data_IF_973604962031
#
_entry.id   IF_973604962031
#
_cell.length_a   1.000
_cell.length_b   1.000
_cell.length_c   1.000
_cell.angle_alpha   90.00
_cell.angle_beta   90.00
_cell.angle_gamma   90.00
#
_symmetry.space_group_name_H-M   'P 1'
#
loop_
_entity.id
_entity.type
_entity.pdbx_description
1 polymer ?
#
# COMPACT_ATOMS: atom_id res chain seq x y z
N UNK A 1 15.73 34.63 2.55
CA UNK A 1 14.85 35.33 1.16
C UNK A 1 14.30 34.05 0.86
N UNK A 2 14.80 32.71 0.32
CA UNK A 2 13.55 31.73 -0.14
C UNK A 2 12.57 31.13 0.05
N UNK A 3 12.60 30.92 1.28
CA UNK A 3 11.23 30.55 1.75
C UNK A 3 9.93 31.64 1.85
N UNK A 4 10.21 32.78 1.63
CA UNK A 4 9.68 34.00 1.51
C UNK A 4 9.07 34.10 0.24
N UNK A 5 10.23 33.37 -0.77
CA UNK A 5 9.69 33.57 -2.09
C UNK A 5 8.28 31.98 -2.32
N UNK A 6 9.16 31.00 -1.87
CA UNK A 6 7.84 29.65 -1.82
C UNK A 6 6.97 30.35 -1.16
N UNK A 7 6.52 30.75 0.25
CA UNK A 7 4.93 31.08 0.43
C UNK A 7 4.45 32.24 -0.37
N UNK A 8 5.72 33.18 -0.58
CA UNK A 8 5.07 33.81 -1.97
C UNK A 8 4.24 33.28 -3.00
N UNK A 9 4.73 32.92 -3.60
CA UNK A 9 4.31 31.42 -4.22
C UNK A 9 2.81 30.71 -4.11
N UNK A 10 2.89 30.43 -3.27
CA UNK A 10 1.59 29.40 -2.67
C UNK A 10 0.45 30.23 -2.14
N UNK A 11 1.48 31.80 -1.70
CA UNK A 11 0.06 32.53 -1.11
C UNK A 11 -0.41 33.52 -2.56
N UNK A 12 0.30 33.58 -3.75
CA UNK A 12 -0.09 33.95 -5.04
C UNK A 12 -0.53 33.33 -6.02
N UNK A 13 -0.74 32.10 -5.71
CA UNK A 13 -0.62 30.96 -6.17
C UNK A 13 -2.09 30.95 -7.11
N UNK A 14 -3.24 31.80 -6.84
CA UNK A 14 -4.63 31.80 -8.02
C UNK A 14 -4.01 32.82 -8.90
N UNK A 15 -3.38 33.98 -8.23
CA UNK A 15 -2.61 35.04 -9.45
C UNK A 15 -1.83 34.39 -10.63
N UNK A 16 -0.94 33.99 -10.04
CA UNK A 16 0.27 33.38 -10.88
C UNK A 16 -0.98 31.96 -11.56
N UNK A 17 -1.78 31.28 -11.45
CA UNK A 17 -2.74 30.60 -12.43
C UNK A 17 -3.57 31.01 -13.68
N UNK A 18 -3.53 32.44 -13.28
CA UNK A 18 -4.37 33.15 -14.59
C UNK A 18 -3.12 33.46 -15.29
N UNK A 19 -1.74 33.58 -15.07
CA UNK A 19 -0.84 34.20 -16.20
C UNK A 19 0.27 33.12 -16.79
N UNK A 20 0.16 31.93 -16.61
CA UNK A 20 0.63 30.67 -16.91
C UNK A 20 0.28 29.76 -17.12
N UNK A 21 0.64 28.82 -18.43
CA UNK A 21 -0.12 27.89 -18.75
C UNK A 21 0.33 26.57 -16.93
N UNK A 22 -0.61 25.69 -16.95
CA UNK A 22 -0.49 24.94 -15.80
C UNK A 22 0.85 23.51 -16.60
N UNK A 23 1.07 23.72 -17.21
CA UNK A 23 2.34 22.81 -17.39
C UNK A 23 3.40 23.74 -17.43
N UNK A 24 3.41 24.40 -17.81
CA UNK A 24 4.76 25.56 -17.45
C UNK A 24 5.19 25.33 -15.83
N UNK A 25 3.87 25.89 -15.07
CA UNK A 25 4.18 26.24 -13.81
C UNK A 25 4.76 24.43 -12.63
N UNK A 26 3.39 23.53 -13.34
CA UNK A 26 4.30 22.28 -13.17
C UNK A 26 5.93 21.99 -13.63
N UNK A 27 6.07 22.17 -14.38
CA UNK A 27 8.02 21.72 -14.98
C UNK A 27 8.84 22.69 -14.14
N UNK A 28 7.96 23.76 -13.66
CA UNK A 28 8.96 24.87 -13.04
C UNK A 28 9.27 24.39 -12.03
N UNK A 29 7.98 24.17 -11.00
CA UNK A 29 7.73 23.29 -9.43
C UNK A 29 8.89 22.25 -9.37
N UNK A 30 8.53 21.16 -10.39
CA UNK A 30 9.52 19.79 -10.75
C UNK A 30 11.20 19.87 -10.60
N UNK A 31 11.51 20.91 -11.73
CA UNK A 31 13.07 21.38 -11.97
C UNK A 31 13.25 22.12 -10.87
N UNK A 32 13.04 22.75 -9.78
CA UNK A 32 13.48 23.48 -8.72
C UNK A 32 13.25 22.37 -7.60
N UNK A 33 12.46 21.45 -7.24
CA UNK A 33 12.39 20.61 -6.27
C UNK A 33 14.20 19.77 -6.77
N UNK A 34 13.87 19.22 -8.30
CA UNK A 34 15.02 18.14 -8.19
C UNK A 34 17.03 19.00 -7.91
N UNK A 35 16.37 19.86 -8.33
CA UNK A 35 18.23 21.39 -7.95
C UNK A 35 18.20 20.70 -6.51
N UNK A 36 16.23 21.29 -5.78
CA UNK A 36 16.36 21.19 -3.77
C UNK A 36 17.22 19.72 -3.88
N UNK A 37 16.63 18.98 -3.99
CA UNK A 37 17.01 17.69 -3.68
C UNK A 37 18.76 17.38 -4.01
N UNK A 38 18.93 18.22 -5.13
CA UNK A 38 20.16 17.77 -5.64
C UNK A 38 21.59 18.46 -4.79
N UNK A 39 21.17 19.72 -4.44
CA UNK A 39 21.98 20.36 -3.76
C UNK A 39 21.60 19.75 -2.02
N UNK A 40 20.70 19.26 -1.44
CA UNK A 40 20.63 18.31 -0.41
C UNK A 40 21.78 17.65 0.35
N UNK A 41 22.49 17.96 1.02
CA UNK A 41 23.08 17.12 2.23
C UNK A 41 22.80 16.79 3.41
N UNK A 42 23.19 15.62 3.96
CA UNK A 42 22.40 15.10 5.07
C UNK A 42 23.31 16.04 5.89
N UNK A 43 23.07 16.35 7.66
CA UNK A 43 24.30 17.04 8.47
C UNK A 43 24.35 15.69 9.49
N UNK A 44 25.35 15.73 9.61
CA UNK A 44 25.88 14.43 11.33
C UNK A 44 24.61 14.65 12.08
N UNK A 45 24.51 13.92 12.57
CA UNK A 45 23.80 13.83 13.94
C UNK A 45 24.74 14.20 15.35
N UNK A 46 24.13 14.93 15.51
CA UNK A 46 24.98 15.39 16.86
C UNK A 46 24.90 14.81 17.79
N UNK A 47 25.64 13.95 18.47
CA UNK A 47 25.23 13.00 20.09
C UNK A 47 24.30 13.42 20.89
N UNK A 48 25.11 14.86 21.14
CA UNK A 48 24.25 15.66 22.42
C UNK A 48 23.14 16.19 22.69
N UNK A 49 22.49 16.61 20.89
CA UNK A 49 21.59 17.09 20.71
C UNK A 49 20.51 16.12 20.39
N UNK A 50 21.07 14.73 19.75
CA UNK A 50 20.00 13.66 19.76
C UNK A 50 19.87 13.17 20.67
N UNK A 51 20.65 13.38 21.93
CA UNK A 51 20.14 12.76 23.45
C UNK A 51 19.26 13.65 23.75
N UNK A 52 19.14 14.80 23.98
CA UNK A 52 18.35 15.94 24.51
C UNK A 52 16.45 15.56 24.01
N UNK A 53 16.70 14.91 22.49
CA UNK A 53 15.01 14.38 22.21
C UNK A 53 14.71 13.35 23.32
N UNK A 54 13.27 12.88 23.20
CA UNK A 54 12.59 12.06 23.97
C UNK A 54 13.00 10.41 23.29
N UNK A 55 12.95 9.37 23.69
CA UNK A 55 13.03 8.10 23.41
C UNK A 55 11.80 7.45 22.51
N UNK A 56 11.42 8.07 21.18
CA UNK A 56 9.85 7.77 20.44
C UNK A 56 10.39 7.90 19.10
N UNK A 57 9.37 7.69 18.72
CA UNK A 57 9.08 8.18 17.33
C UNK A 57 8.03 9.21 16.36
N UNK A 58 8.50 9.94 15.83
CA UNK A 58 7.46 10.91 14.99
C UNK A 58 7.42 10.21 13.90
N UNK A 59 5.71 9.95 14.08
CA UNK A 59 5.59 9.50 12.94
C UNK A 59 4.66 10.29 11.66
N UNK A 60 5.00 10.60 10.71
CA UNK A 60 5.36 11.81 9.49
C UNK A 60 4.70 11.67 8.09
N UNK A 61 3.37 11.60 8.22
CA UNK A 61 2.30 11.03 6.83
C UNK A 61 0.56 11.83 7.19
N UNK A 62 0.46 11.12 5.97
CA UNK A 62 -1.05 11.75 6.06
C UNK A 62 -2.37 10.29 6.40
N UNK A 63 -1.89 10.57 7.74
CA UNK A 63 -3.07 9.35 8.44
C UNK A 63 -4.51 9.26 8.31
N UNK A 64 -5.08 10.43 8.28
CA UNK A 64 -6.27 10.39 7.56
C UNK A 64 -6.56 10.09 6.79
N UNK A 65 -6.01 10.06 5.53
CA UNK A 65 -6.36 9.85 4.27
C UNK A 65 -7.20 8.31 3.76
N UNK A 66 -8.06 8.80 3.40
CA UNK A 66 -8.64 7.15 3.13
C UNK A 66 -8.54 6.51 1.43
N UNK A 67 -7.02 6.15 1.55
CA UNK A 67 -6.29 5.02 0.45
C UNK A 67 -5.50 4.69 1.20
N UNK A 68 -4.92 3.67 0.37
CA UNK A 68 -3.58 2.97 0.70
C UNK A 68 -2.95 3.01 1.52
N UNK A 69 -2.08 4.46 1.25
CA UNK A 69 -1.17 5.06 2.03
C UNK A 69 -1.69 5.68 2.95
N UNK A 70 -2.78 6.14 3.72
CA UNK A 70 -3.23 6.54 4.76
C UNK A 70 -3.46 5.26 5.76
N UNK A 71 -4.14 4.04 4.78
CA UNK A 71 -4.59 2.71 5.61
C UNK A 71 -2.92 2.03 5.77
N UNK A 72 -1.80 2.38 5.30
CA UNK A 72 -0.35 1.61 5.43
C UNK A 72 0.83 2.75 6.77
N UNK A 73 0.09 3.84 6.96
CA UNK A 73 0.22 4.87 8.41
C UNK A 73 -0.18 4.03 9.55
N UNK A 74 -1.71 3.84 9.53
CA UNK A 74 -2.34 3.57 10.59
C UNK A 74 -2.44 2.21 11.14
N UNK A 75 -1.49 0.87 9.78
CA UNK A 75 -1.06 -0.29 10.33
C UNK A 75 0.05 0.03 10.90
N UNK A 76 1.22 1.03 10.63
CA UNK A 76 2.48 1.26 11.42
C UNK A 76 2.57 1.90 12.32
N UNK A 77 1.10 3.00 13.08
CA UNK A 77 0.47 3.75 13.89
C UNK A 77 0.07 2.21 14.69
N UNK A 78 -0.57 1.42 14.56
CA UNK A 78 -1.17 0.37 15.09
C UNK A 78 -0.05 -0.54 15.90
N UNK A 79 1.22 -0.45 15.25
CA UNK A 79 1.99 -1.12 15.45
C UNK A 79 3.19 -0.43 16.52
N UNK A 80 3.18 0.55 16.67
CA UNK A 80 4.00 1.14 17.47
C UNK A 80 2.83 1.11 18.89
N UNK A 81 2.11 1.25 18.70
CA UNK A 81 0.59 1.39 20.20
C UNK A 81 1.34 -0.39 20.78
N UNK A 82 0.87 -1.11 19.92
CA UNK A 82 1.30 -2.43 20.57
C UNK A 82 2.51 -2.77 21.21
N UNK A 83 3.46 -2.43 20.43
CA UNK A 83 4.73 -2.69 20.96
C UNK A 83 5.18 -1.73 21.88
N UNK A 84 4.07 -0.36 22.77
CA UNK A 84 4.65 0.44 23.42
C UNK A 84 5.89 1.39 23.56
N UNK A 85 6.01 1.39 22.30
CA UNK A 85 7.26 2.71 21.88
C UNK A 85 6.34 3.68 21.88
N UNK A 86 7.49 4.68 22.57
CA UNK A 86 6.44 5.83 22.38
C UNK A 86 6.01 6.70 21.35
N UNK A 87 5.29 7.21 20.92
CA UNK A 87 5.31 7.79 19.49
C UNK A 87 4.04 9.20 19.72
N UNK A 88 4.23 9.92 18.37
CA UNK A 88 3.50 11.50 18.20
C UNK A 88 3.14 10.90 16.63
N UNK A 89 1.80 11.68 16.34
CA UNK A 89 1.71 11.97 14.70
C UNK A 89 1.85 13.36 14.65
N UNK A 90 2.47 13.19 13.28
CA UNK A 90 2.18 14.61 12.96
C UNK A 90 1.63 14.51 11.67
N UNK A 91 0.46 15.12 11.14
CA UNK A 91 -0.58 14.44 10.07
C UNK A 91 0.02 15.38 9.11
N UNK A 92 1.10 15.33 7.90
CA UNK A 92 1.17 15.81 6.74
C UNK A 92 0.80 15.49 5.74
N UNK A 93 0.17 16.61 4.92
CA UNK A 93 -0.68 16.24 4.11
C UNK A 93 -0.14 17.02 2.44
N UNK A 94 -0.34 16.24 1.49
CA UNK A 94 0.37 17.52 0.27
C UNK A 94 -0.66 16.94 -0.93
N UNK A 95 -1.47 16.53 -1.17
CA UNK A 95 -2.89 16.32 -1.95
C UNK A 95 -3.84 17.49 -1.29
N UNK A 96 -4.37 17.49 -1.93
CA UNK A 96 -6.08 18.34 -1.68
C UNK A 96 -7.00 17.67 -1.96
N UNK A 97 -6.82 16.68 -3.07
CA UNK A 97 -8.10 16.00 -3.61
C UNK A 97 -8.52 14.06 -3.00
N UNK A 98 -7.82 13.87 -1.67
CA UNK A 98 -8.14 12.76 -0.92
C UNK A 98 -8.80 13.23 0.17
N UNK A 99 -9.76 11.94 0.18
CA UNK A 99 -10.43 12.06 1.60
C UNK A 99 -9.87 11.96 2.46
N UNK A 100 -10.30 12.72 3.72
CA UNK A 100 -9.85 12.28 5.57
C UNK A 100 -10.69 12.39 6.44
N UNK A 101 -11.62 11.23 6.04
CA UNK A 101 -12.45 11.14 7.32
C UNK A 101 -12.41 9.97 8.04
N UNK A 102 -10.92 9.32 8.09
CA UNK A 102 -10.11 8.60 9.14
C UNK A 102 -9.57 9.45 10.57
N UNK A 103 -10.28 9.32 11.32
CA UNK A 103 -9.58 9.84 12.88
C UNK A 103 -9.80 8.91 14.21
N UNK A 104 -9.02 7.78 13.52
CA UNK A 104 -8.96 6.48 14.81
C UNK A 104 -7.48 6.85 15.44
N UNK A 105 -6.98 7.97 15.12
CA UNK A 105 -5.62 7.94 15.89
C UNK A 105 -5.50 9.56 15.97
N UNK A 106 -6.54 10.60 16.28
CA UNK A 106 -6.59 11.84 16.95
C UNK A 106 -5.66 12.14 18.10
N UNK A 107 -5.79 10.73 19.11
CA UNK A 107 -5.39 11.02 20.56
C UNK A 107 -4.03 10.82 20.46
N UNK A 108 -3.02 10.41 19.12
CA UNK A 108 -1.53 10.51 18.50
C UNK A 108 -1.33 12.10 18.08
N UNK A 109 -2.18 12.65 17.55
CA UNK A 109 -1.72 14.10 16.92
C UNK A 109 -1.01 14.98 17.38
N UNK A 110 -0.21 15.02 17.13
CA UNK A 110 0.80 16.41 17.75
C UNK A 110 1.38 17.42 16.76
N UNK A 111 1.25 18.51 17.12
CA UNK A 111 2.22 19.61 16.42
C UNK A 111 3.47 20.03 16.39
N UNK A 112 4.29 19.69 17.56
CA UNK A 112 5.51 19.32 17.83
C UNK A 112 6.38 18.09 17.38
N UNK A 113 7.51 17.75 17.43
CA UNK A 113 8.48 16.80 17.45
C UNK A 113 9.45 16.53 18.51
N UNK A 114 8.76 15.98 19.27
CA UNK A 114 9.62 15.42 20.72
C UNK A 114 10.53 14.73 20.26
N UNK A 115 10.49 13.69 19.88
CA UNK A 115 11.36 12.44 19.45
C UNK A 115 12.41 12.15 19.04
N UNK A 116 13.23 11.36 19.50
CA UNK A 116 14.72 11.26 18.31
C UNK A 116 14.43 10.43 16.78
N UNK A 117 14.10 9.87 16.76
CA UNK A 117 13.34 9.47 15.37
C UNK A 117 12.30 9.03 15.21
N UNK A 118 12.64 10.01 13.61
CA UNK A 118 11.65 10.03 12.55
C UNK A 118 11.37 8.81 11.37
N UNK A 119 9.88 8.74 11.54
CA UNK A 119 9.20 7.52 10.31
C UNK A 119 8.79 8.32 9.54
N UNK A 120 9.06 8.59 8.13
CA UNK A 120 8.15 9.47 7.19
C UNK A 120 7.56 8.76 6.07
N UNK A 121 6.30 8.15 6.62
CA UNK A 121 5.36 7.66 5.50
C UNK A 121 5.04 8.74 3.93
N UNK A 122 6.17 8.90 3.47
CA UNK A 122 5.90 9.79 2.39
C UNK A 122 6.51 8.96 1.42
N UNK A 123 5.78 9.15 0.05
CA UNK A 123 6.33 8.58 -1.10
C UNK A 123 7.97 9.20 -1.55
N UNK A 124 8.80 8.27 -2.12
CA UNK A 124 10.07 9.31 -2.64
C UNK A 124 9.95 10.47 -3.43
N UNK A 125 8.72 10.35 -4.28
CA UNK A 125 8.40 11.75 -5.63
C UNK A 125 7.92 13.20 -4.62
N UNK A 126 8.03 12.66 -3.22
CA UNK A 126 7.04 14.00 -2.12
C UNK A 126 8.12 13.97 -1.30
N UNK A 127 9.02 13.60 -0.87
CA UNK A 127 10.36 13.97 -0.20
C UNK A 127 10.91 15.09 -0.72
N UNK A 128 11.26 16.03 -1.80
CA UNK A 128 11.27 16.76 -1.92
C UNK A 128 10.34 18.15 -1.56
N UNK A 129 8.77 17.92 -1.63
CA UNK A 129 7.97 18.82 -0.99
C UNK A 129 7.66 18.69 0.27
N UNK A 130 8.09 17.49 1.12
CA UNK A 130 8.25 17.20 2.57
C UNK A 130 9.25 18.36 2.96
N UNK A 131 10.44 18.38 2.31
CA UNK A 131 11.81 18.66 2.98
C UNK A 131 11.74 20.32 3.05
N UNK A 132 10.21 20.82 2.12
CA UNK A 132 10.02 22.16 1.89
C UNK A 132 9.43 22.84 2.37
N UNK A 133 8.11 22.09 2.86
CA UNK A 133 7.07 22.59 3.68
C UNK A 133 7.05 22.05 5.52
N UNK A 134 8.01 21.17 5.54
CA UNK A 134 7.94 21.07 6.89
C UNK A 134 9.40 21.88 7.62
N UNK A 135 9.23 21.93 8.74
CA UNK A 135 10.33 22.59 9.35
C UNK A 135 11.49 22.29 8.83
N UNK A 136 12.54 22.63 8.95
CA UNK A 136 14.16 22.11 9.08
C UNK A 136 14.56 21.38 9.75
N UNK A 137 13.61 21.83 11.03
CA UNK A 137 15.07 21.42 12.21
C UNK A 137 14.33 20.09 12.46
N UNK A 138 12.94 19.70 11.83
CA UNK A 138 12.90 18.31 12.28
C UNK A 138 13.55 17.08 11.58
N UNK A 139 14.41 17.52 10.85
CA UNK A 139 15.30 16.70 9.75
C UNK A 139 16.77 16.68 10.55
N UNK A 140 16.92 17.31 11.09
CA UNK A 140 18.17 17.64 12.10
C UNK A 140 18.29 17.09 13.55
N UNK A 141 19.56 16.31 14.13
CA UNK A 141 20.11 15.56 15.07
C UNK A 141 18.58 14.72 15.18
N UNK A 142 17.84 13.85 14.24
CA UNK A 142 17.10 12.85 14.61
C UNK A 142 17.74 11.73 13.52
N UNK A 143 17.26 10.33 14.00
CA UNK A 143 17.21 9.22 12.89
C UNK A 143 16.22 9.05 11.91
N UNK A 144 16.42 9.96 10.82
CA UNK A 144 15.32 9.30 9.82
C UNK A 144 15.11 8.25 9.23
N UNK A 145 13.96 7.65 9.24
CA UNK A 145 14.13 6.37 8.21
C UNK A 145 12.68 6.82 7.71
N UNK A 146 12.73 6.27 6.49
CA UNK A 146 11.74 6.61 5.35
C UNK A 146 10.82 5.22 5.35
N UNK A 147 9.63 4.99 5.08
CA UNK A 147 8.52 4.03 4.91
C UNK A 147 8.34 4.42 3.64
N UNK A 148 8.14 3.14 2.33
CA UNK A 148 8.51 3.39 1.01
C UNK A 148 7.71 2.12 0.60
N UNK A 149 6.61 2.59 -0.05
CA UNK A 149 5.90 1.22 -1.35
C UNK A 149 6.37 1.09 -2.40
N UNK A 150 6.89 0.26 -2.57
CA UNK A 150 7.17 -0.21 -4.35
C UNK A 150 7.05 -1.30 -5.01
N UNK A 151 6.41 -1.56 -6.03
CA UNK A 151 5.87 -3.17 -6.88
C UNK A 151 6.69 -3.67 -7.93
N UNK A 152 7.32 -3.12 -8.49
CA UNK A 152 8.07 -3.54 -9.08
C UNK A 152 9.80 -3.89 -8.59
N UNK A 153 10.18 -4.60 -9.54
CA UNK A 153 11.89 -5.36 -8.98
C UNK A 153 12.79 -4.17 -9.59
N UNK A 154 12.83 -3.13 -9.81
CA UNK A 154 13.45 -1.98 -10.03
C UNK A 154 13.05 -0.80 -9.75
N UNK A 155 14.21 0.03 -8.93
CA UNK A 155 13.49 1.01 -8.43
C UNK A 155 13.91 2.32 -9.21
N UNK A 156 12.98 3.72 -9.69
CA UNK A 156 13.31 4.41 -10.12
C UNK A 156 14.53 5.25 -10.27
N UNK A 157 15.15 6.07 -11.23
CA UNK A 157 16.17 6.51 -10.68
C UNK A 157 16.09 7.38 -10.39
N UNK A 158 14.62 8.19 -11.40
CA UNK A 158 14.30 9.70 -10.31
C UNK A 158 13.99 9.85 -8.79
N UNK A 159 13.86 8.42 -7.98
CA UNK A 159 13.76 8.23 -7.05
C UNK A 159 14.69 8.69 -6.06
N UNK A 160 15.77 8.36 -6.44
CA UNK A 160 17.32 7.51 -6.37
C UNK A 160 17.55 8.81 -5.47
N UNK A 161 17.68 10.00 -5.87
CA UNK A 161 17.81 11.48 -4.84
C UNK A 161 17.24 11.57 -3.49
N UNK A 162 15.71 11.08 -3.74
CA UNK A 162 15.41 11.21 -2.33
C UNK A 162 16.00 10.10 -0.74
N UNK A 163 16.53 9.29 -1.16
CA UNK A 163 17.41 8.05 -0.27
C UNK A 163 18.26 9.17 0.56
N UNK A 164 19.04 10.03 0.27
CA UNK A 164 19.90 10.96 0.93
C UNK A 164 19.17 11.47 1.79
N UNK A 165 18.09 11.77 2.08
CA UNK A 165 17.55 12.25 3.15
C UNK A 165 17.34 11.45 4.37
N UNK A 166 17.26 10.24 4.12
CA UNK A 166 17.39 9.20 5.19
C UNK A 166 18.44 8.87 5.89
N UNK A 167 18.60 7.86 6.72
CA UNK A 167 19.54 7.31 7.49
C UNK A 167 19.39 5.38 6.73
N UNK A 168 18.48 5.12 6.83
CA UNK A 168 17.01 3.97 6.75
C UNK A 168 16.38 4.05 6.08
N UNK A 169 15.83 3.28 5.03
CA UNK A 169 14.70 2.80 4.38
C UNK A 169 14.01 1.78 5.14
N UNK A 170 12.73 2.14 5.10
CA UNK A 170 11.83 0.85 5.45
C UNK A 170 10.73 0.38 4.42
N UNK A 171 10.20 -0.66 3.99
CA UNK A 171 9.70 -0.91 3.33
C UNK A 171 8.46 -2.10 3.97
N UNK A 172 7.14 -2.50 3.80
CA UNK A 172 6.04 -3.47 3.83
C UNK A 172 6.74 -4.89 3.79
N UNK A 173 7.74 -5.44 2.37
CA UNK A 173 8.06 -6.84 1.82
C UNK A 173 9.34 -6.84 1.49
N UNK A 174 10.01 -7.84 1.11
CA UNK A 174 11.66 -7.94 1.05
C UNK A 174 11.49 -7.68 -0.86
N UNK A 175 10.45 -8.10 -1.22
CA UNK A 175 10.29 -7.72 -2.62
C UNK A 175 11.10 -6.29 -2.84
N UNK A 176 9.90 -5.33 -2.47
CA UNK A 176 10.11 -3.84 -2.13
C UNK A 176 11.59 -3.47 -1.65
N UNK A 177 12.16 -4.49 -0.72
CA UNK A 177 13.47 -4.11 -0.18
C UNK A 177 14.20 -4.14 -0.91
N UNK A 178 14.48 -5.21 -1.75
CA UNK A 178 14.90 -6.03 -2.62
C UNK A 178 15.14 -4.84 -3.60
N UNK A 179 14.67 -4.63 -4.07
CA UNK A 179 14.52 -3.20 -5.52
C UNK A 179 15.54 -1.72 -5.02
N UNK A 180 14.96 -1.71 -3.63
CA UNK A 180 15.87 -0.21 -3.00
C UNK A 180 17.39 -0.97 -2.89
N UNK A 181 17.32 -2.03 -2.12
CA UNK A 181 19.14 -2.49 -1.89
C UNK A 181 20.04 -2.47 -3.27
N UNK A 182 19.59 -2.51 -4.87
CA UNK A 182 20.06 -2.36 -5.78
C UNK A 182 20.53 -1.18 -6.29
N UNK A 183 20.24 -0.05 -5.57
CA UNK A 183 20.47 1.20 -5.74
C UNK A 183 21.00 2.05 -4.34
N UNK A 184 21.32 1.48 -3.43
CA UNK A 184 21.80 2.07 -1.90
C UNK A 184 22.77 0.94 -1.06
N UNK A 185 23.53 1.98 -1.08
CA UNK A 185 24.37 1.32 0.44
C UNK A 185 23.63 1.17 1.71
N UNK A 186 22.73 2.35 1.67
CA UNK A 186 22.12 2.74 3.35
C UNK A 186 21.17 1.55 3.95
N UNK A 187 21.05 1.49 4.74
CA UNK A 187 20.56 0.11 5.68
C UNK A 187 18.98 0.02 4.91
N UNK A 188 18.36 -1.15 4.50
CA UNK A 188 17.06 -0.91 4.14
C UNK A 188 17.00 -1.94 4.71
N UNK A 189 15.28 -2.00 5.73
CA UNK A 189 15.02 -3.22 6.51
C UNK A 189 13.34 -3.41 6.07
N UNK A 190 13.04 -4.22 6.00
CA UNK A 190 11.90 -5.17 5.68
C UNK A 190 11.15 -5.40 7.36
N UNK A 191 10.50 -4.32 7.18
CA UNK A 191 8.93 -4.31 8.14
C UNK A 191 7.58 -4.77 7.51
N UNK A 192 7.15 -6.21 7.50
CA UNK A 192 5.70 -6.52 7.31
C UNK A 192 4.73 -5.64 7.78
N UNK A 193 3.18 -5.51 7.56
CA UNK A 193 2.58 -5.13 8.49
C UNK A 193 1.87 -6.60 9.22
N UNK A 194 1.51 -5.80 10.77
CA UNK A 194 0.66 -6.71 11.25
C UNK A 194 -0.92 -6.32 10.63
N UNK A 195 -1.23 -7.55 10.34
CA UNK A 195 -2.61 -7.11 9.87
C UNK A 195 -3.81 -7.78 10.40
N UNK A 196 -4.60 -7.07 10.51
CA UNK A 196 -6.45 -7.11 11.07
C UNK A 196 -7.53 -7.10 10.32
N UNK A 197 -8.24 -7.63 10.40
CA UNK A 197 -9.60 -7.56 9.12
C UNK A 197 -10.94 -7.84 10.41
N UNK A 198 -10.71 -6.62 11.21
CA UNK A 198 -12.19 -6.11 12.03
C UNK A 198 -13.36 -5.92 11.06
N UNK A 199 -14.28 -7.20 10.91
CA UNK A 199 -15.75 -6.50 10.06
C UNK A 199 -16.88 -6.48 11.12
N UNK A 200 -17.75 -5.52 10.59
CA UNK A 200 -18.65 -5.17 11.31
C UNK A 200 -19.74 -6.84 11.18
N UNK A 201 -20.01 -7.07 12.92
CA UNK A 201 -20.85 -8.62 12.58
C UNK A 201 -22.10 -8.38 12.43
N UNK A 202 -22.98 -7.34 12.34
CA UNK A 202 -24.13 -7.09 11.61
C UNK A 202 -24.19 -6.94 9.96
N UNK A 203 -22.75 -7.34 9.08
CA UNK A 203 -23.36 -7.03 7.57
C UNK A 203 -23.17 -8.39 7.27
N UNK A 204 -23.77 -9.29 6.44
CA UNK A 204 -23.76 -10.03 5.68
C UNK A 204 -24.42 -9.89 4.36
N UNK A 205 -24.11 -11.18 3.36
CA UNK A 205 -24.57 -11.03 2.37
C UNK A 205 -25.79 -10.24 1.78
N UNK A 206 -26.95 -10.28 2.50
CA UNK A 206 -28.17 -10.01 2.29
C UNK A 206 -27.91 -8.21 2.31
N UNK A 207 -26.84 -7.84 2.92
CA UNK A 207 -26.85 -6.22 3.00
C UNK A 207 -26.01 -5.46 1.97
N UNK A 208 -25.40 -6.79 1.08
CA UNK A 208 -24.46 -5.82 -0.32
C UNK A 208 -25.89 -6.93 -1.52
N UNK A 209 -26.95 -7.13 -1.60
CA UNK A 209 -27.44 -7.26 -2.32
C UNK A 209 -27.32 -9.08 -3.22
N UNK A 210 -26.09 -9.99 -1.77
CA UNK A 210 -25.65 -11.25 -2.69
C UNK A 210 -26.55 -12.36 -2.13
N UNK A 211 -26.67 -13.45 -3.10
CA UNK A 211 -27.60 -14.53 -2.93
C UNK A 211 -26.66 -15.38 -1.96
N UNK A 212 -27.54 -15.88 -0.91
CA UNK A 212 -27.02 -17.28 0.25
C UNK A 212 -26.72 -18.60 -0.69
N UNK A 213 -27.40 -18.87 -1.39
CA UNK A 213 -26.93 -20.23 -2.17
C UNK A 213 -26.08 -20.42 -3.16
N UNK A 214 -25.26 -19.17 -3.56
CA UNK A 214 -24.42 -19.22 -4.51
C UNK A 214 -22.52 -19.15 -3.94
N UNK A 215 -21.90 -20.34 -4.53
CA UNK A 215 -20.52 -19.88 -4.32
C UNK A 215 -19.84 -18.51 -5.49
N UNK A 216 -18.89 -17.43 -4.73
CA UNK A 216 -19.24 -16.25 -4.38
C UNK A 216 -17.70 -15.93 -4.59
N UNK A 217 -17.33 -15.13 -5.86
CA UNK A 217 -16.00 -14.69 -6.39
C UNK A 217 -16.13 -13.51 -5.96
N UNK A 218 -15.15 -12.99 -5.42
CA UNK A 218 -14.76 -10.85 -5.43
C UNK A 218 -13.59 -10.41 -6.63
N UNK A 219 -13.75 -9.83 -6.95
CA UNK A 219 -12.83 -8.59 -7.68
C UNK A 219 -13.28 -7.76 -6.99
N UNK A 220 -12.05 -6.78 -6.45
CA UNK A 220 -11.77 -5.92 -5.90
C UNK A 220 -10.52 -4.70 -6.57
N UNK A 221 -11.41 -3.33 -7.11
CA UNK A 221 -9.94 -2.51 -7.27
C UNK A 221 -10.56 -1.24 -7.24
N UNK A 222 -9.63 -0.12 -6.81
CA UNK A 222 -9.89 1.50 -7.16
C UNK A 222 -9.68 1.75 -8.40
N UNK A 223 -10.83 2.46 -9.29
CA UNK A 223 -10.19 3.35 -10.61
C UNK A 223 -9.40 4.02 -10.54
N UNK A 224 -8.74 5.14 -9.71
CA UNK A 224 -7.84 6.18 -9.28
C UNK A 224 -6.51 5.10 -9.05
N UNK A 225 -6.99 3.76 -9.14
CA UNK A 225 -5.54 2.71 -8.89
C UNK A 225 -4.88 2.79 -10.65
N UNK A 226 -3.97 2.40 -10.79
CA UNK A 226 -3.82 1.52 -12.18
C UNK A 226 -4.08 0.30 -12.39
N UNK A 227 -5.41 0.64 -12.90
CA UNK A 227 -5.88 -0.53 -13.45
C UNK A 227 -5.16 -1.56 -14.38
N UNK A 228 -3.83 -1.40 -15.08
CA UNK A 228 -3.15 -2.27 -15.74
C UNK A 228 -2.41 -2.98 -14.53
N UNK A 229 -2.00 -2.42 -13.54
CA UNK A 229 -1.15 -3.58 -12.32
C UNK A 229 -2.20 -4.01 -11.77
N UNK A 230 -3.49 -4.08 -11.65
CA UNK A 230 -4.52 -4.50 -11.14
C UNK A 230 -4.72 -5.43 -11.56
N UNK A 231 -5.01 -5.61 -12.60
CA UNK A 231 -5.78 -6.44 -13.43
C UNK A 231 -7.38 -7.17 -13.58
N UNK A 232 -7.94 -6.11 -13.88
CA UNK A 232 -9.32 -7.04 -12.93
C UNK A 232 -9.31 -7.44 -14.20
N UNK A 233 -9.79 -7.28 -15.54
CA UNK A 233 -10.51 -7.92 -16.59
C UNK A 233 -9.46 -9.28 -16.82
N UNK A 234 -8.26 -9.64 -16.19
CA UNK A 234 -7.46 -10.76 -16.54
C UNK A 234 -8.52 -11.84 -15.31
N UNK A 235 -8.78 -10.88 -14.50
CA UNK A 235 -9.67 -11.75 -13.17
C UNK A 235 -11.16 -12.05 -14.13
N UNK A 236 -11.48 -10.91 -14.53
CA UNK A 236 -13.00 -11.08 -15.02
C UNK A 236 -12.60 -12.18 -16.20
N UNK A 237 -12.35 -12.13 -17.01
CA UNK A 237 -11.48 -13.45 -18.08
C UNK A 237 -11.37 -14.61 -17.65
N UNK A 238 -10.94 -14.96 -16.55
CA UNK A 238 -10.63 -16.32 -15.64
C UNK A 238 -11.89 -16.39 -15.00
N UNK A 239 -12.57 -15.80 -14.60
CA UNK A 239 -14.24 -16.34 -14.42
C UNK A 239 -14.67 -16.74 -15.34
N UNK A 240 -14.76 -16.10 -16.80
CA UNK A 240 -15.73 -16.49 -17.91
C UNK A 240 -15.06 -17.67 -18.37
N UNK A 241 -13.76 -17.69 -18.05
CA UNK A 241 -13.29 -19.18 -18.72
C UNK A 241 -13.51 -20.45 -17.69
N UNK A 242 -14.02 -19.86 -16.73
CA UNK A 242 -14.08 -21.13 -15.52
C UNK A 242 -15.52 -21.71 -15.08
N UNK A 243 -16.10 -20.48 -15.74
CA UNK A 243 -18.02 -20.53 -15.49
C UNK A 243 -18.86 -20.35 -16.49
N UNK A 244 -19.72 -21.24 -17.21
CA UNK A 244 -20.37 -20.36 -18.16
C UNK A 244 -21.49 -19.46 -17.87
N UNK A 245 -22.07 -18.78 -18.62
CA UNK A 245 -23.07 -17.86 -18.85
C UNK A 245 -24.17 -18.28 -17.93
N UNK A 246 -24.31 -19.59 -18.06
CA UNK A 246 -26.45 -20.26 -17.57
C UNK A 246 -25.47 -20.92 -16.05
N UNK A 247 -24.43 -20.86 -15.76
CA UNK A 247 -24.06 -21.41 -14.40
C UNK A 247 -24.91 -20.54 -13.42
N UNK A 248 -26.26 -21.56 -13.00
CA UNK A 248 -26.62 -20.64 -11.40
C UNK A 248 -26.36 -20.60 -10.26
N UNK A 249 -24.78 -21.52 -9.69
CA UNK A 249 -24.50 -21.79 -8.98
C UNK A 249 -23.42 -21.36 -7.74
N UNK A 250 -23.08 -20.59 -9.20
CA UNK A 250 -21.55 -19.61 -8.82
C UNK A 250 -22.20 -18.14 -9.49
N UNK A 251 -21.16 -17.19 -8.25
CA UNK A 251 -21.85 -15.67 -8.79
C UNK A 251 -20.31 -14.79 -8.68
N UNK A 252 -20.09 -13.56 -9.44
CA UNK A 252 -18.95 -12.91 -9.30
C UNK A 252 -19.21 -11.79 -8.73
N UNK A 253 -19.02 -11.06 -7.10
CA UNK A 253 -18.84 -9.62 -7.04
C UNK A 253 -17.84 -9.04 -7.66
N UNK A 254 -18.14 -7.52 -7.89
CA UNK A 254 -17.04 -6.79 -8.24
C UNK A 254 -17.11 -5.89 -7.99
N UNK A 255 -16.39 -5.77 -6.77
CA UNK A 255 -16.39 -4.31 -5.78
C UNK A 255 -15.17 -3.02 -6.88
N UNK A 256 -16.22 -2.42 -7.30
CA UNK A 256 -15.62 -0.55 -8.06
C UNK A 256 -15.19 0.53 -6.66
N UNK A 257 -14.11 0.99 -6.21
CA UNK A 257 -13.64 1.94 -5.87
C UNK A 257 -13.43 3.30 -6.86
N UNK A 258 -14.52 4.63 -6.44
CA UNK A 258 -14.44 5.57 -7.54
C UNK A 258 -15.00 5.35 -9.25
N UNK A 259 -15.68 4.55 -8.91
CA UNK A 259 -15.96 4.15 -10.60
C UNK A 259 -16.57 5.56 -10.99
N UNK A 260 -16.34 5.79 -12.77
CA UNK A 260 -17.07 6.80 -13.34
C UNK A 260 -18.31 6.29 -14.05
N UNK A 261 -18.75 6.91 -14.85
CA UNK A 261 -20.20 6.20 -15.48
C UNK A 261 -19.67 5.25 -16.74
N UNK A 262 -18.33 5.94 -17.05
CA UNK A 262 -17.81 4.93 -18.50
C UNK A 262 -17.37 3.12 -18.57
N UNK A 263 -16.28 3.23 -16.76
CA UNK A 263 -16.16 2.61 -16.55
C UNK A 263 -17.39 1.27 -15.91
N UNK A 264 -18.39 1.85 -15.44
CA UNK A 264 -19.27 0.90 -15.24
C UNK A 264 -20.43 0.48 -16.48
N UNK A 265 -20.16 1.47 -17.60
CA UNK A 265 -20.80 1.13 -18.76
C UNK A 265 -19.80 -0.25 -19.64
N UNK A 266 -18.70 0.33 -19.61
CA UNK A 266 -17.63 -0.79 -20.27
C UNK A 266 -17.66 -2.57 -19.61
N UNK A 267 -18.03 -2.06 -17.74
CA UNK A 267 -17.95 -3.40 -17.40
C UNK A 267 -19.36 -4.51 -17.15
N UNK A 268 -20.13 -3.65 -17.62
CA UNK A 268 -21.52 -4.01 -17.85
C UNK A 268 -21.81 -4.58 -19.19
N UNK A 269 -21.19 -4.17 -20.32
CA UNK A 269 -20.68 -5.08 -21.99
C UNK A 269 -19.73 -5.90 -21.48
N UNK A 270 -18.89 -5.86 -20.66
CA UNK A 270 -18.50 -7.33 -20.61
C UNK A 270 -19.00 -7.98 -19.83
N UNK A 271 -19.92 -7.69 -19.18
CA UNK A 271 -20.73 -9.16 -18.01
C UNK A 271 -21.95 -9.40 -18.85
N UNK A 272 -22.49 -8.71 -19.79
CA UNK A 272 -23.37 -8.76 -20.70
C UNK A 272 -23.95 -10.34 -20.56
N UNK A 273 -25.06 -10.95 -20.32
CA UNK A 273 -25.01 -11.84 -20.49
C UNK A 273 -25.46 -13.00 -19.35
N UNK A 274 -24.10 -12.81 -18.42
CA UNK A 274 -23.96 -13.25 -17.28
C UNK A 274 -24.92 -12.79 -15.55
N UNK A 275 -26.02 -13.44 -15.51
CA UNK A 275 -27.06 -12.80 -14.75
C UNK A 275 -26.65 -13.23 -13.11
N UNK A 276 -25.34 -13.83 -12.49
CA UNK A 276 -25.34 -13.78 -11.52
C UNK A 276 -23.98 -12.88 -11.46
N UNK A 277 -23.70 -11.75 -11.54
CA UNK A 277 -22.68 -10.78 -11.68
C UNK A 277 -23.14 -9.27 -10.42
N UNK A 278 -22.33 -9.51 -9.70
CA UNK A 278 -23.00 -8.27 -8.76
C UNK A 278 -22.08 -7.27 -8.81
N UNK A 279 -22.46 -5.88 -9.06
CA UNK A 279 -21.69 -4.89 -9.04
C UNK A 279 -22.25 -4.06 -7.67
N UNK A 280 -20.63 -3.75 -7.08
CA UNK A 280 -21.06 -2.73 -5.97
C UNK A 280 -19.91 -1.50 -5.72
N UNK A 281 -20.71 -0.43 -6.38
CA UNK A 281 -19.55 0.98 -6.44
C UNK A 281 -20.17 1.80 -5.68
N UNK A 282 -20.78 1.48 -4.35
CA UNK A 282 -20.76 2.48 -3.49
C UNK A 282 -19.17 2.64 -2.73
N UNK A 283 -19.38 3.53 -2.33
CA UNK A 283 -18.02 3.83 -0.95
C UNK A 283 -18.18 3.53 0.08
N UNK A 284 -17.82 2.31 0.54
CA UNK A 284 -17.72 0.86 2.17
C UNK A 284 -16.74 1.59 2.99
N UNK A 285 -17.10 1.86 4.13
CA UNK A 285 -15.79 1.91 5.18
C UNK A 285 -15.05 0.33 5.44
N UNK A 286 -14.11 0.41 5.84
CA UNK A 286 -13.60 -0.69 6.34
C UNK A 286 -13.85 -1.85 6.93
N UNK A 287 -14.71 -1.46 7.94
CA UNK A 287 -15.49 -2.47 8.90
C UNK A 287 -16.63 -3.22 7.65
N UNK A 288 -17.14 -2.61 6.83
CA UNK A 288 -18.24 -2.97 6.07
C UNK A 288 -17.36 -3.40 4.50
N UNK A 289 -15.66 -2.82 3.73
CA UNK A 289 -15.18 -3.90 3.40
C UNK A 289 -14.55 -5.26 3.72
N UNK A 290 -14.09 -5.06 4.92
CA UNK A 290 -13.57 -6.24 5.34
C UNK A 290 -15.20 -7.85 5.44
N UNK A 291 -16.51 -6.95 6.17
CA UNK A 291 -17.56 -7.93 5.98
C UNK A 291 -17.83 -8.21 4.53
N UNK A 292 -17.84 -7.57 3.14
CA UNK A 292 -17.89 -8.04 2.07
C UNK A 292 -16.52 -9.14 1.92
N UNK A 293 -15.49 -9.08 2.23
CA UNK A 293 -14.66 -10.48 2.06
C UNK A 293 -14.87 -11.40 2.58
N UNK A 294 -14.94 -11.09 3.73
CA UNK A 294 -15.98 -12.59 4.94
C UNK A 294 -17.20 -12.86 4.60
N UNK A 295 -18.35 -12.26 3.56
CA UNK A 295 -19.24 -12.53 2.67
C UNK A 295 -19.01 -13.47 1.64
N UNK A 296 -17.95 -13.19 1.32
CA UNK A 296 -17.72 -14.25 -0.39
C UNK A 296 -17.04 -15.30 -0.30
N UNK A 297 -17.17 -16.54 -1.07
CA UNK A 297 -15.89 -17.17 -0.93
C UNK A 297 -14.75 -17.42 -1.58
N UNK A 298 -14.55 -16.60 -2.51
CA UNK A 298 -12.91 -16.42 -2.79
C UNK A 298 -12.64 -15.13 -3.25
N UNK A 299 -11.47 -14.54 -2.64
CA UNK A 299 -10.94 -13.22 -3.50
C UNK A 299 -9.82 -13.58 -4.32
N UNK A 300 -10.19 -13.15 -5.50
CA UNK A 300 -9.20 -13.04 -7.01
C UNK A 300 -8.51 -11.97 -7.18
N UNK A 301 -7.29 -11.90 -7.33
CA UNK A 301 -6.20 -10.67 -7.45
C UNK A 301 -4.99 -11.19 -8.30
N UNK A 302 -5.57 -11.62 -9.84
CA UNK A 302 -4.39 -12.00 -10.63
C UNK A 302 -3.72 -10.38 -11.26
N UNK A 303 -3.36 -9.50 -10.50
CA UNK A 303 -2.54 -8.52 -10.26
C UNK A 303 -0.86 -8.82 -11.01
N UNK A 304 -0.76 -7.95 -11.81
CA UNK A 304 0.56 -7.78 -12.24
C UNK A 304 1.87 -7.28 -11.80
N UNK A 305 1.63 -6.66 -10.10
CA UNK A 305 2.31 -6.48 -9.29
C UNK A 305 1.89 -5.69 -8.25
N UNK A 306 2.49 -5.89 -6.71
CA UNK A 306 2.09 -5.45 -5.34
C UNK A 306 3.16 -5.18 -4.48
N UNK A 307 2.85 -4.06 -3.72
CA UNK A 307 4.02 -3.60 -2.77
C UNK A 307 3.73 -4.45 -1.53
N UNK A 308 2.47 -5.02 -1.43
CA UNK A 308 2.20 -5.69 -0.20
C UNK A 308 1.35 -6.64 -0.42
N UNK A 309 0.10 -6.71 -0.73
CA UNK A 309 -0.86 -6.99 -0.36
C UNK A 309 -1.83 -7.14 0.23
N UNK A 310 -2.28 -6.06 0.71
CA UNK A 310 -3.18 -6.25 2.20
C UNK A 310 -4.22 -6.98 1.97
N UNK A 311 -5.18 -6.75 0.88
CA UNK A 311 -6.60 -7.26 0.78
C UNK A 311 -6.38 -8.72 0.78
N UNK A 312 -5.34 -9.36 -0.20
CA UNK A 312 -5.31 -10.41 0.08
C UNK A 312 -4.76 -11.17 1.48
N UNK A 313 -3.99 -10.70 2.10
CA UNK A 313 -3.35 -10.59 3.82
C UNK A 313 -5.09 -10.69 4.10
N UNK A 314 -6.23 -9.24 4.35
CA UNK A 314 -6.88 -9.55 5.06
C UNK A 314 -7.97 -10.69 4.76
N UNK A 315 -8.26 -10.70 3.14
CA UNK A 315 -9.04 -12.02 2.98
C UNK A 315 -8.43 -13.75 3.53
N UNK A 316 -7.14 -13.64 3.72
CA UNK A 316 -7.07 -14.98 4.09
C UNK A 316 -7.52 -14.77 5.70
N UNK A 317 -7.08 -14.07 5.87
CA UNK A 317 -7.46 -13.89 7.96
C UNK A 317 -8.79 -13.74 8.07
N UNK A 318 -10.00 -13.71 7.03
CA UNK A 318 -11.06 -13.55 7.35
C UNK A 318 -11.89 -15.29 6.46
N UNK A 319 -10.84 -16.58 6.30
CA UNK A 319 -11.23 -17.40 5.91
C UNK A 319 -11.06 -17.25 4.25
N UNK A 320 -11.49 -16.44 3.78
CA UNK A 320 -11.97 -16.45 2.42
C UNK A 320 -10.47 -16.30 1.61
N UNK A 321 -10.64 -17.55 0.74
CA UNK A 321 -9.50 -18.39 -0.04
C UNK A 321 -9.19 -17.43 -1.60
N UNK A 322 -8.01 -17.38 -1.28
CA UNK A 322 -7.36 -16.08 -2.51
C UNK A 322 -6.97 -17.68 -3.69
N UNK A 323 -7.09 -16.78 -4.82
CA UNK A 323 -6.38 -16.48 -6.33
C UNK A 323 -5.28 -15.75 -6.85
N UNK A 324 -4.64 -15.73 -6.53
CA UNK A 324 -3.83 -15.02 -6.82
C UNK A 324 -2.28 -15.32 -7.58
N UNK A 325 -2.23 -14.08 -8.53
CA UNK A 325 -0.88 -14.11 -9.37
C UNK A 325 0.60 -15.00 -8.25
N UNK A 326 1.47 -15.36 -8.43
CA UNK A 326 2.48 -16.23 -7.99
C UNK A 326 3.51 -15.09 -7.82
N UNK A 327 3.78 -14.13 -7.65
CA UNK A 327 4.34 -13.08 -7.89
C UNK A 327 4.50 -11.64 -7.09
N UNK A 328 5.64 -11.39 -6.45
CA UNK A 328 5.57 -9.93 -5.75
C UNK A 328 5.39 -9.89 -4.32
N UNK A 329 4.99 -9.20 -3.96
CA UNK A 329 5.17 -9.00 -1.99
C UNK A 329 3.92 -9.96 -1.98
N UNK A 330 3.27 -10.87 -1.94
CA UNK A 330 1.81 -11.58 -1.57
C UNK A 330 2.88 -12.99 -1.52
N UNK A 331 3.54 -13.21 -2.16
CA UNK A 331 4.21 -14.79 -2.30
C UNK A 331 4.88 -14.73 -0.79
N UNK A 332 5.07 -13.90 0.05
CA UNK A 332 5.89 -13.76 1.45
C UNK A 332 5.02 -14.14 2.61
N UNK A 333 3.65 -13.96 1.99
CA UNK A 333 2.37 -14.93 3.11
C UNK A 333 1.71 -16.14 2.32
N UNK A 334 2.21 -15.94 1.34
CA UNK A 334 0.68 -16.73 0.38
C UNK A 334 1.85 -18.02 -0.34
N UNK A 335 1.31 -19.06 0.26
CA UNK A 335 1.99 -20.04 -1.07
C UNK A 335 0.75 -21.24 -1.57
N UNK A 336 1.43 -22.53 -2.27
CA UNK A 336 0.28 -23.64 -2.92
C UNK A 336 -0.72 -24.12 -1.61
N UNK A 337 -0.16 -24.07 -0.17
CA UNK A 337 -0.62 -25.09 0.66
C UNK A 337 -1.56 -24.06 1.40
N UNK A 338 -2.20 -22.36 1.09
CA UNK A 338 -2.27 -21.60 1.41
C UNK A 338 -3.25 -20.67 0.86
N UNK A 339 -3.49 -20.79 -0.28
CA UNK A 339 -3.70 -20.34 -1.45
C UNK A 339 -3.66 -21.01 -3.64
N UNK A 340 -4.50 -20.92 -4.17
CA UNK A 340 -4.51 -20.68 -5.69
C UNK A 340 -3.54 -20.03 -5.98
N UNK A 341 -1.89 -19.90 -6.06
CA UNK A 341 -0.73 -19.84 -6.66
C UNK A 341 -1.11 -19.92 -8.36
N UNK A 342 -1.15 -18.76 -9.19
CA UNK A 342 -1.35 -18.58 -10.51
C UNK A 342 -0.16 -18.97 -10.87
N UNK A 343 0.35 -18.91 -11.72
CA UNK A 343 2.04 -18.90 -12.58
C UNK A 343 1.47 -17.80 -13.74
N UNK A 344 3.02 -17.50 -13.91
CA UNK A 344 2.63 -16.08 -14.92
C UNK A 344 4.06 -15.77 -16.05
N UNK A 345 3.97 -15.26 -16.48
CA UNK A 345 5.21 -14.68 -17.45
C UNK A 345 5.57 -13.21 -17.12
N UNK A 346 7.19 -13.10 -17.02
CA UNK A 346 7.65 -11.67 -16.81
C UNK A 346 7.32 -10.83 -18.58
N UNK A 347 7.03 -9.77 -18.23
CA UNK A 347 6.20 -9.09 -19.53
C UNK A 347 7.04 -7.26 -19.64
N UNK A 348 7.20 -7.02 -20.39
CA UNK A 348 7.66 -6.11 -20.95
C UNK A 348 6.37 -4.99 -20.87
N UNK A 349 6.12 -3.60 -20.19
CA UNK A 349 5.20 -2.75 -20.34
C UNK A 349 5.43 -1.92 -21.12
N UNK A 350 4.10 -2.14 -22.00
CA UNK A 350 4.01 -1.73 -23.31
C UNK A 350 3.94 0.33 -23.68
N UNK A 351 3.12 0.69 -22.51
CA UNK A 351 2.70 2.12 -21.95
C UNK A 351 3.04 2.41 -21.03
N UNK A 352 3.42 3.66 -20.65
CA UNK A 352 3.75 4.41 -19.12
C UNK A 352 2.24 4.32 -18.56
N UNK A 353 2.14 4.07 -17.87
CA UNK A 353 1.09 3.98 -16.29
C UNK A 353 1.32 4.47 -15.51
N UNK A 354 0.99 5.96 -15.09
CA UNK A 354 1.38 6.31 -13.38
C UNK A 354 2.93 6.33 -13.54
N UNK A 355 3.12 5.68 -12.43
CA UNK A 355 4.58 5.07 -11.79
C UNK A 355 5.32 4.35 -12.61
N UNK A 356 4.67 3.30 -13.47
CA UNK A 356 5.10 2.22 -13.77
C UNK A 356 5.40 2.77 -15.58
N UNK A 357 6.80 2.43 -16.01
CA UNK A 357 7.22 3.06 -17.25
C UNK A 357 7.32 1.80 -18.21
N UNK A 358 7.46 2.74 -19.74
CA UNK A 358 7.52 1.77 -20.51
C UNK A 358 8.54 1.04 -20.32
N UNK A 359 9.35 -0.14 -20.81
CA UNK A 359 10.13 -0.87 -20.98
C UNK A 359 10.77 -1.53 -19.09
N UNK A 360 10.22 -0.92 -18.04
CA UNK A 360 10.08 -2.12 -16.76
C UNK A 360 9.06 -3.45 -16.66
N UNK A 361 9.03 -4.47 -16.62
CA UNK A 361 8.33 -5.61 -16.32
C UNK A 361 7.75 -5.75 -15.53
N UNK A 362 6.62 -6.61 -15.59
CA UNK A 362 5.73 -6.91 -14.68
C UNK A 362 5.27 -8.17 -15.16
N UNK A 363 4.49 -8.78 -13.80
CA UNK A 363 3.95 -10.56 -14.19
C UNK A 363 2.81 -10.27 -15.12
N UNK A 364 2.51 -10.99 -16.18
CA UNK A 364 1.39 -11.36 -17.15
C UNK A 364 1.01 -12.56 -16.15
N UNK A 365 -0.26 -12.59 -15.66
CA UNK A 365 -0.61 -14.03 -15.27
C UNK A 365 -0.99 -14.95 -16.18
N UNK A 366 -1.06 -16.58 -15.55
CA UNK A 366 -1.97 -17.55 -16.63
C UNK A 366 -3.13 -17.22 -16.47
N UNK A 367 -4.00 -16.63 -17.26
CA UNK A 367 -5.51 -16.89 -17.39
C UNK A 367 -6.16 -18.32 -17.09
N UNK A 368 -5.39 -19.02 -18.14
CA UNK A 368 -6.72 -20.30 -18.13
C UNK A 368 -5.62 -21.38 -16.87
N UNK A 369 -4.85 -21.24 -16.10
CA UNK A 369 -4.51 -21.64 -14.90
C UNK A 369 -5.63 -21.11 -13.82
N UNK A 370 -5.95 -19.87 -13.91
CA UNK A 370 -6.38 -19.34 -12.99
C UNK A 370 -7.79 -19.89 -13.13
N UNK A 371 -8.71 -19.78 -13.96
CA UNK A 371 -9.80 -20.41 -14.58
C UNK A 371 -9.86 -21.78 -13.76
N UNK A 372 -9.18 -22.83 -14.07
CA UNK A 372 -8.64 -24.12 -13.93
C UNK A 372 -8.68 -23.98 -11.98
N UNK A 373 -7.85 -23.28 -11.25
CA UNK A 373 -7.98 -22.68 -9.73
C UNK A 373 -9.31 -22.66 -9.28
N UNK A 374 -10.12 -21.29 -10.10
CA UNK A 374 -11.31 -20.97 -9.98
C UNK A 374 -12.09 -22.13 -10.18
N UNK A 375 -12.55 -23.27 -10.76
CA UNK A 375 -13.57 -24.35 -10.85
C UNK A 375 -13.07 -25.26 -9.39
N UNK A 376 -12.16 -25.87 -9.56
CA UNK A 376 -11.24 -26.73 -8.61
C UNK A 376 -11.58 -26.07 -7.45
N UNK A 377 -11.73 -24.84 -6.82
CA UNK A 377 -12.03 -24.61 -5.46
C UNK A 377 -13.50 -24.43 -5.25
N UNK A 378 -14.36 -24.56 -6.37
CA UNK A 378 -15.82 -24.86 -6.55
C UNK A 378 -16.39 -26.34 -6.53
N UNK A 379 -15.63 -27.40 -7.32
CA UNK A 379 -15.73 -28.71 -7.62
C UNK A 379 -15.29 -29.43 -5.89
N UNK A 380 -13.94 -28.89 -5.20
CA UNK A 380 -13.54 -29.97 -4.29
C UNK A 380 -13.61 -28.98 -3.16
N UNK A 381 -14.64 -29.05 -2.17
CA UNK A 381 -14.50 -28.63 -0.75
C UNK A 381 -13.98 -28.90 0.06
N UNK A 382 -12.94 -29.84 -0.06
CA UNK A 382 -11.93 -30.45 0.97
C UNK A 382 -10.42 -29.31 0.31
N UNK A 383 -10.47 -29.71 -0.70
CA UNK A 383 -9.29 -28.83 -1.37
C UNK A 383 -9.46 -27.15 -0.72
N UNK A 384 -10.71 -26.67 -0.87
CA UNK A 384 -11.31 -25.45 -0.17
C UNK A 384 -11.01 -25.39 1.04
N UNK A 385 -11.44 -25.81 2.02
CA UNK A 385 -11.68 -26.07 3.35
C UNK A 385 -10.17 -25.78 3.87
N UNK A 386 -9.45 -26.95 3.00
CA UNK A 386 -7.93 -26.68 3.38
C UNK A 386 -7.26 -25.44 3.63
N UNK A 387 -7.20 -25.21 1.90
CA UNK A 387 -6.90 -23.38 1.66
C UNK A 387 -7.25 -22.26 2.85
N UNK A 388 -8.33 -22.27 2.78
CA UNK A 388 -8.61 -21.41 3.90
C UNK A 388 -8.66 -21.68 5.54
N UNK A 389 -8.11 -22.53 6.20
CA UNK A 389 -7.98 -22.48 7.32
C UNK A 389 -6.19 -22.58 7.35
N UNK A 390 -5.14 -23.33 6.12
CA UNK A 390 -4.03 -23.07 6.19
C UNK A 390 -3.67 -21.27 6.14
N UNK A 391 -4.63 -20.39 5.01
CA UNK A 391 -4.19 -19.34 4.47
C UNK A 391 -4.58 -18.01 5.96
N UNK A 392 -5.24 -18.40 7.10
CA UNK A 392 -5.93 -17.82 7.90
C UNK A 392 -4.20 -18.45 9.26
N UNK A 393 -4.02 -19.64 9.50
CA UNK A 393 -2.89 -20.08 10.66
C UNK A 393 -1.63 -19.30 9.73
N UNK A 394 -1.10 -19.07 8.34
CA UNK A 394 -0.14 -18.59 7.91
C UNK A 394 -0.34 -17.24 7.86
N UNK A 395 -0.92 -16.34 7.78
CA UNK A 395 -1.27 -15.17 8.46
C UNK A 395 -1.09 -14.69 9.88
N UNK A 396 -1.59 -15.55 10.47
CA UNK A 396 -1.61 -15.44 11.90
C UNK A 396 0.24 -15.62 12.77
N UNK A 397 1.04 -16.63 11.48
CA UNK A 397 2.20 -17.00 11.99
C UNK A 397 3.08 -16.30 11.64
N UNK A 398 2.82 -15.39 10.31
CA UNK A 398 3.84 -14.36 9.68
C UNK A 398 4.01 -13.27 9.82
N UNK A 399 2.01 -12.52 9.81
CA UNK A 399 1.67 -11.23 9.85
C UNK A 399 0.70 -10.69 10.97
N UNK A 400 1.23 -11.63 12.22
CA UNK A 400 0.65 -11.26 13.65
C UNK A 400 1.45 -10.32 14.72
N UNK A 401 0.43 -10.23 15.41
CA UNK A 401 0.95 -9.22 16.45
C UNK A 401 2.36 -8.96 16.61
N UNK A 402 2.19 -10.39 17.59
CA UNK A 402 3.40 -11.09 18.28
C UNK A 402 4.61 -10.72 17.52
N UNK A 403 4.74 -11.19 15.81
CA UNK A 403 5.56 -11.46 15.00
C UNK A 403 6.66 -10.01 14.48
N UNK A 404 5.34 -9.09 14.43
CA UNK A 404 5.31 -7.84 13.59
C UNK A 404 6.15 -7.00 14.71
N UNK A 405 5.07 -6.66 16.13
CA UNK A 405 6.21 -6.04 17.32
C UNK A 405 7.42 -6.58 17.76
N UNK A 406 7.80 -7.96 17.73
CA UNK A 406 9.19 -8.41 17.75
C UNK A 406 10.13 -7.88 16.91
N UNK A 407 9.67 -7.80 15.45
CA UNK A 407 10.77 -7.42 14.17
C UNK A 407 10.90 -5.89 14.68
N UNK A 408 9.53 -5.05 14.90
CA UNK A 408 9.62 -3.54 14.98
C UNK A 408 10.60 -3.18 16.32
N UNK A 409 10.66 -3.75 17.63
CA UNK A 409 11.44 -3.71 18.73
C UNK A 409 12.90 -4.17 18.48
N UNK A 410 13.04 -5.08 17.69
CA UNK A 410 14.54 -5.45 17.51
C UNK A 410 15.04 -4.13 16.33
N UNK A 411 14.40 -3.58 15.63
CA UNK A 411 14.91 -2.99 15.08
C UNK A 411 15.11 -1.46 15.53
N UNK A 412 13.96 -1.22 16.17
CA UNK A 412 13.97 0.26 17.06
C UNK A 412 14.47 0.44 17.94
N UNK A 413 14.70 -0.51 18.94
CA UNK A 413 15.27 -0.69 20.38
C UNK A 413 16.46 0.39 20.21
N UNK A 414 17.50 -0.47 19.40
CA UNK A 414 19.09 -0.37 18.66
C UNK A 414 19.00 1.58 18.70
N UNK A 415 18.75 1.63 18.33
CA UNK A 415 18.08 3.44 17.76
C UNK A 415 17.81 4.40 18.36
N UNK A 416 17.15 3.45 18.96
CA UNK A 416 16.17 4.82 20.71
C UNK A 416 17.68 4.44 21.37
N UNK A 417 17.92 3.42 21.61
CA UNK A 417 19.44 3.54 22.84
C UNK A 417 20.41 4.16 22.11
N UNK A 418 21.22 4.31 21.04
CA UNK A 418 22.22 4.62 20.65
C UNK A 418 22.81 6.14 21.25
N UNK A 419 23.55 6.33 22.04
CA UNK A 419 24.22 7.23 22.36
C UNK A 419 24.86 8.11 21.54
N UNK A 420 24.69 8.50 19.94
CA UNK A 420 25.17 8.83 18.87
C UNK A 420 26.61 8.71 18.34
N UNK A 421 26.32 7.05 18.24
CA UNK A 421 27.46 6.13 18.06
C UNK A 421 26.79 5.32 16.56
N UNK A 422 25.58 5.49 16.50
CA UNK A 422 25.12 5.20 15.15
C UNK A 422 25.62 4.84 14.10
N UNK A 423 26.34 5.60 13.71
CA UNK A 423 27.38 5.19 12.48
C UNK A 423 27.98 4.26 12.28
N UNK A 424 28.82 3.84 13.31
CA UNK A 424 29.63 2.43 13.84
C UNK A 424 29.11 0.95 13.53
N UNK A 425 27.68 0.86 13.78
CA UNK A 425 27.20 0.05 13.53
C UNK A 425 26.32 -0.79 12.16
N UNK A 426 26.87 0.22 11.16
CA UNK A 426 26.20 -0.12 10.03
C UNK A 426 26.95 -0.12 9.07
N UNK A 427 28.16 -0.87 8.88
CA UNK A 427 29.44 -1.70 8.56
C UNK A 427 29.52 -3.12 8.46
#
# INVERSE_FOLDING_TARGET
>A
MKQKMVRFIADHKQKLKKLLPKKLLRAAKLAYLKRLMAKYQKEPIHPAEYQKKEAGVNLIGDIRAEIGLGQSMRLLANELELSKIPFGIYNFQLDGNVRRGDHSFEHRMREDYPYRVNLFHVNPQEVGLAYLYLNKDIWRDRYNIAFWLWELEEFPQEYQEAIKFFDEIWTPSEFASSSIRKVTDKPVYTLPYYVTAGKDENCGRADFGLPEDKFLYLIMYDTNSTMARKNPVGALDAYKKAFPVEDEHVGLVIKMNNPKQEDLEVLREQTKGYQNVYLIAEVLDKPKVNSLIAAVDVFVSLHRAEGFGLVMAEAMLLDTVCVATNWSSNTEFMDADSACMVSFQKVEIQETSGNYKKGCRWAEPDVEEAAGCMRRLYEDPAYYDRLAKNGKTKINEVLGAQTITAMLKERLTPILQAAGDAQKTAQ
#
